data_IF_102348214109
#
_entry.id   IF_102348214109
#
_cell.length_a   1.000
_cell.length_b   1.000
_cell.length_c   1.000
_cell.angle_alpha   90.00
_cell.angle_beta   90.00
_cell.angle_gamma   90.00
#
_symmetry.space_group_name_H-M   'P 1'
#
loop_
_entity.id
_entity.type
_entity.pdbx_description
1 polymer ?
#
# COMPACT_ATOMS: atom_id res chain seq x y z
N UNK A 1 20.33 68.61 -2.40
CA UNK A 1 20.94 67.28 -2.99
C UNK A 1 19.73 66.39 -2.96
N UNK A 2 19.27 66.00 -4.19
CA UNK A 2 18.80 64.98 -4.60
C UNK A 2 19.39 63.77 -5.04
N UNK A 3 18.87 63.09 -4.27
CA UNK A 3 20.12 61.21 -4.72
C UNK A 3 18.85 60.54 -5.85
N UNK A 4 19.30 60.97 -6.71
CA UNK A 4 18.56 59.79 -7.65
C UNK A 4 18.89 58.54 -7.76
N UNK A 5 18.16 57.36 -7.05
CA UNK A 5 18.58 55.81 -7.08
C UNK A 5 18.41 55.49 -8.49
N UNK A 6 19.06 55.26 -8.90
CA UNK A 6 19.53 54.42 -10.52
C UNK A 6 19.28 52.87 -10.19
N UNK A 7 17.61 52.69 -10.31
CA UNK A 7 17.95 51.59 -10.66
C UNK A 7 17.92 50.73 -11.65
N UNK A 8 19.25 50.34 -11.75
CA UNK A 8 19.45 49.54 -13.08
C UNK A 8 18.95 48.22 -13.27
N UNK A 9 17.89 48.10 -13.65
CA UNK A 9 16.92 46.76 -14.19
C UNK A 9 18.28 45.87 -14.80
N UNK A 10 18.62 45.22 -14.57
CA UNK A 10 20.08 43.96 -14.96
C UNK A 10 18.51 43.30 -15.90
N UNK A 11 18.14 43.28 -16.95
CA UNK A 11 17.71 42.10 -17.70
C UNK A 11 18.60 40.95 -17.77
N UNK A 12 17.92 40.31 -16.81
CA UNK A 12 18.68 38.64 -17.09
C UNK A 12 18.30 37.99 -18.41
N UNK A 13 19.41 37.63 -19.45
CA UNK A 13 19.31 37.26 -20.28
C UNK A 13 19.45 35.57 -19.99
N UNK A 14 18.41 35.06 -19.46
CA UNK A 14 18.21 33.89 -19.17
C UNK A 14 17.45 33.04 -20.36
N UNK A 15 17.68 32.03 -20.86
CA UNK A 15 16.56 31.81 -21.71
C UNK A 15 16.15 30.53 -21.00
N UNK A 16 14.41 31.06 -21.63
CA UNK A 16 13.33 29.96 -20.79
C UNK A 16 13.40 29.05 -20.69
N UNK A 17 13.29 28.15 -19.45
CA UNK A 17 12.90 26.27 -19.09
C UNK A 17 12.56 25.71 -20.23
N UNK A 18 12.71 24.86 -21.37
CA UNK A 18 11.93 23.97 -21.91
C UNK A 18 10.54 23.05 -20.58
N UNK A 19 9.97 22.32 -21.43
CA UNK A 19 8.64 21.50 -20.73
C UNK A 19 9.09 20.17 -20.98
N UNK A 20 9.40 19.33 -19.91
CA UNK A 20 9.17 17.92 -20.55
C UNK A 20 8.35 16.95 -19.63
N UNK A 21 7.57 16.35 -20.48
CA UNK A 21 6.25 15.51 -20.56
C UNK A 21 6.81 13.79 -20.91
N UNK A 22 5.96 12.85 -20.10
CA UNK A 22 5.67 11.34 -20.52
C UNK A 22 5.36 11.12 -21.33
N UNK A 23 5.77 10.50 -22.91
CA UNK A 23 4.46 10.62 -23.96
C UNK A 23 3.87 8.57 -23.91
N UNK A 24 2.69 8.63 -24.69
CA UNK A 24 2.03 7.25 -24.83
C UNK A 24 3.37 6.80 -25.95
N UNK A 25 3.55 5.31 -25.89
CA UNK A 25 2.82 4.50 -24.86
C UNK A 25 3.36 4.68 -23.64
N UNK A 26 2.77 4.67 -22.27
CA UNK A 26 3.05 4.46 -21.36
C UNK A 26 3.69 3.18 -20.36
N UNK A 27 4.75 3.08 -19.83
CA UNK A 27 5.45 2.10 -19.47
C UNK A 27 4.59 1.42 -18.48
N UNK A 28 4.30 0.24 -18.66
CA UNK A 28 3.25 -1.01 -17.30
C UNK A 28 4.88 -1.58 -16.87
N UNK A 29 5.94 -1.97 -17.05
CA UNK A 29 6.84 -2.31 -16.23
C UNK A 29 8.27 -1.67 -16.97
N UNK A 30 9.29 -2.01 -15.86
CA UNK A 30 10.67 -1.34 -15.38
C UNK A 30 11.31 -1.46 -16.97
N UNK A 31 10.98 -2.59 -18.02
CA UNK A 31 11.54 -3.62 -18.95
C UNK A 31 11.16 -2.90 -20.10
N UNK A 32 9.79 -1.91 -19.75
CA UNK A 32 8.95 -1.11 -21.02
C UNK A 32 9.73 0.00 -21.37
N UNK A 33 9.97 -0.18 -23.02
CA UNK A 33 10.26 1.77 -23.18
C UNK A 33 9.56 2.51 -22.51
N UNK A 34 10.53 3.67 -22.52
CA UNK A 34 10.23 5.30 -21.79
C UNK A 34 10.23 6.40 -23.15
N UNK A 35 9.47 7.09 -23.73
CA UNK A 35 8.78 8.39 -24.23
C UNK A 35 8.99 9.39 -24.06
N UNK A 36 9.97 10.23 -23.85
CA UNK A 36 10.36 11.14 -22.92
C UNK A 36 10.07 12.54 -23.75
N UNK A 37 9.44 13.38 -24.15
CA UNK A 37 8.92 14.61 -24.83
C UNK A 37 9.85 15.59 -24.54
N UNK A 38 10.59 16.78 -24.56
CA UNK A 38 10.95 17.78 -24.43
C UNK A 38 10.87 18.64 -25.47
N UNK A 39 9.87 20.51 -24.93
CA UNK A 39 9.66 21.08 -26.02
C UNK A 39 10.13 22.10 -25.51
N UNK A 40 10.77 23.15 -26.53
CA UNK A 40 11.32 24.09 -25.91
C UNK A 40 10.24 25.65 -26.41
N UNK A 41 10.10 26.98 -26.11
CA UNK A 41 9.47 28.13 -26.14
C UNK A 41 9.66 27.85 -27.46
N UNK A 42 8.73 28.72 -28.00
CA UNK A 42 8.36 28.42 -29.33
C UNK A 42 9.08 29.76 -30.54
N UNK A 43 10.38 30.36 -29.89
CA UNK A 43 11.45 31.38 -30.51
C UNK A 43 12.37 30.00 -30.42
N UNK A 44 12.59 29.17 -30.22
CA UNK A 44 13.68 28.12 -30.48
C UNK A 44 14.08 26.55 -31.03
N UNK A 45 13.35 26.87 -32.30
CA UNK A 45 13.93 25.81 -33.04
C UNK A 45 14.64 24.87 -33.22
N UNK A 46 15.07 23.89 -34.02
CA UNK A 46 15.99 23.29 -34.26
C UNK A 46 17.56 23.08 -33.24
N UNK A 47 16.93 23.26 -31.79
CA UNK A 47 17.76 23.60 -30.59
C UNK A 47 18.14 21.86 -30.65
N UNK A 48 19.44 21.70 -29.72
CA UNK A 48 20.24 21.20 -28.86
C UNK A 48 19.32 20.32 -27.71
N UNK A 49 18.74 19.04 -27.44
CA UNK A 49 18.10 18.69 -26.43
C UNK A 49 19.07 18.11 -25.44
N UNK A 50 19.40 18.00 -24.20
CA UNK A 50 19.95 16.80 -23.46
C UNK A 50 19.13 16.73 -22.25
N UNK A 51 18.95 15.23 -22.72
CA UNK A 51 18.35 14.51 -21.06
C UNK A 51 19.06 14.17 -20.17
N UNK A 52 18.76 14.31 -18.97
CA UNK A 52 19.81 14.35 -17.49
C UNK A 52 19.06 13.08 -16.82
N UNK A 53 19.20 12.48 -16.15
CA UNK A 53 18.63 11.41 -15.17
C UNK A 53 19.96 11.81 -13.80
N UNK A 54 19.18 12.68 -13.03
CA UNK A 54 19.84 13.25 -11.63
C UNK A 54 21.06 14.38 -12.56
N UNK A 55 22.54 13.69 -11.80
CA UNK A 55 23.36 15.02 -12.62
C UNK A 55 24.32 13.82 -14.09
N UNK A 56 23.68 12.84 -14.37
CA UNK A 56 24.45 12.00 -15.53
C UNK A 56 23.18 12.53 -16.61
N UNK A 57 24.20 12.73 -18.14
CA UNK A 57 23.27 12.79 -19.28
C UNK A 57 23.01 11.55 -19.96
N UNK A 58 21.40 11.27 -19.72
CA UNK A 58 20.98 9.86 -20.91
C UNK A 58 21.41 10.20 -22.09
N UNK A 59 21.11 11.17 -22.89
CA UNK A 59 20.63 11.26 -24.23
C UNK A 59 21.14 12.97 -24.71
N UNK A 60 21.76 12.85 -25.87
CA UNK A 60 21.76 14.42 -26.56
C UNK A 60 20.66 13.82 -28.06
N UNK A 61 19.48 14.90 -28.34
CA UNK A 61 19.33 15.09 -29.68
C UNK A 61 19.07 16.13 -29.89
N UNK A 62 19.01 16.44 -31.68
CA UNK A 62 19.13 17.63 -31.91
C UNK A 62 17.72 17.34 -32.82
N UNK A 63 16.67 18.61 -32.59
CA UNK A 63 15.79 18.87 -33.20
C UNK A 63 15.74 19.38 -34.44
N UNK A 64 14.93 19.15 -35.48
CA UNK A 64 14.53 19.21 -36.49
C UNK A 64 14.61 20.63 -37.09
N UNK A 65 15.50 21.85 -37.83
CA UNK A 65 15.23 23.14 -38.12
C UNK A 65 14.10 23.87 -38.07
N UNK A 66 12.67 23.30 -38.52
CA UNK A 66 11.54 24.05 -38.52
C UNK A 66 10.86 22.94 -36.89
N UNK A 67 11.52 22.38 -35.96
CA UNK A 67 10.78 21.79 -34.88
C UNK A 67 11.18 22.56 -33.46
N UNK A 68 10.35 22.25 -32.25
CA UNK A 68 10.50 22.69 -31.27
C UNK A 68 10.69 21.62 -30.11
N UNK A 69 10.79 20.29 -30.59
CA UNK A 69 10.63 19.33 -29.81
C UNK A 69 11.38 18.27 -30.51
N UNK A 70 11.71 17.48 -29.40
CA UNK A 70 12.24 16.03 -29.24
C UNK A 70 11.88 14.87 -28.44
N UNK A 71 11.85 13.45 -28.75
CA UNK A 71 11.23 12.80 -28.16
C UNK A 71 12.68 11.81 -28.12
N UNK A 72 12.71 11.66 -26.74
CA UNK A 72 13.74 10.63 -26.43
C UNK A 72 13.44 9.30 -26.10
N UNK A 73 13.91 8.05 -27.13
CA UNK A 73 13.46 7.06 -26.55
C UNK A 73 14.48 6.22 -25.83
N UNK A 74 13.96 5.87 -24.73
CA UNK A 74 14.75 4.92 -23.69
C UNK A 74 14.74 3.41 -23.64
N UNK A 75 15.28 2.80 -23.77
CA UNK A 75 15.01 1.09 -23.59
C UNK A 75 14.72 1.14 -21.72
N UNK A 76 13.49 0.37 -21.97
CA UNK A 76 13.23 -0.09 -20.49
C UNK A 76 14.65 -1.56 -20.15
N UNK A 77 15.48 -1.24 -19.35
CA UNK A 77 16.30 -2.16 -19.31
C UNK A 77 17.14 -1.49 -18.10
N UNK A 78 17.27 -2.51 -16.80
CA UNK A 78 18.38 -2.25 -15.62
C UNK A 78 19.38 -0.74 -15.78
N UNK A 79 18.65 0.25 -14.96
CA UNK A 79 18.98 1.49 -14.55
C UNK A 79 19.52 0.49 -13.43
N UNK A 80 20.58 0.21 -12.58
CA UNK A 80 21.10 -0.44 -11.13
C UNK A 80 21.43 0.46 -10.63
N UNK A 81 20.78 1.56 -10.77
CA UNK A 81 20.74 3.17 -10.03
C UNK A 81 18.91 3.35 -9.76
N UNK A 82 18.80 3.55 -8.11
CA UNK A 82 17.05 4.47 -8.86
C UNK A 82 17.66 5.22 -9.36
N UNK A 83 17.06 5.62 -10.51
CA UNK A 83 17.04 6.56 -11.28
C UNK A 83 16.57 7.60 -10.90
N UNK A 84 17.22 9.34 -10.49
CA UNK A 84 16.21 10.30 -10.03
C UNK A 84 15.78 10.64 -10.93
N UNK A 85 14.83 12.05 -10.78
CA UNK A 85 14.05 12.69 -11.75
C UNK A 85 14.48 12.85 -13.17
N UNK A 86 13.94 12.81 -14.05
CA UNK A 86 14.28 13.09 -15.59
C UNK A 86 14.70 14.69 -15.12
N UNK A 87 15.33 15.38 -16.23
CA UNK A 87 15.60 16.77 -16.38
C UNK A 87 15.73 17.32 -17.67
N UNK A 88 15.14 18.02 -18.43
CA UNK A 88 15.88 18.42 -19.84
C UNK A 88 16.30 19.72 -19.51
N UNK A 89 16.98 19.71 -21.07
CA UNK A 89 17.92 21.28 -20.78
C UNK A 89 18.26 21.46 -22.76
N UNK A 90 17.77 22.67 -23.19
CA UNK A 90 18.30 23.12 -24.53
C UNK A 90 19.23 24.06 -24.63
N UNK A 91 20.17 23.64 -25.63
CA UNK A 91 21.29 24.68 -25.92
C UNK A 91 21.02 25.20 -27.30
N UNK A 92 21.09 26.32 -27.97
CA UNK A 92 21.11 27.38 -28.66
C UNK A 92 22.19 28.07 -29.10
N UNK A 93 22.13 28.25 -30.49
CA UNK A 93 23.86 29.51 -30.81
C UNK A 93 23.30 30.49 -30.51
N UNK A 94 23.40 31.22 -29.54
CA UNK A 94 23.44 32.76 -29.48
C UNK A 94 23.61 33.58 -30.51
N UNK A 95 23.93 34.98 -30.20
CA UNK A 95 24.02 36.50 -31.63
C UNK A 95 25.42 35.98 -31.78
N UNK A 96 26.50 35.63 -30.67
CA UNK A 96 27.85 35.64 -30.92
C UNK A 96 28.46 34.16 -31.11
N UNK A 97 27.90 33.93 -31.83
CA UNK A 97 28.34 31.57 -32.16
C UNK A 97 28.47 31.14 -30.60
N UNK A 98 28.18 31.80 -29.41
CA UNK A 98 28.27 31.01 -28.80
C UNK A 98 27.20 30.02 -28.13
N UNK A 99 27.34 28.89 -27.22
CA UNK A 99 26.49 28.14 -26.86
C UNK A 99 25.79 29.00 -25.88
N UNK A 100 24.55 29.08 -25.87
CA UNK A 100 23.97 29.24 -24.53
C UNK A 100 22.65 27.94 -24.01
N UNK A 101 22.76 27.91 -23.05
CA UNK A 101 21.81 27.19 -22.50
C UNK A 101 20.71 27.64 -21.70
N UNK A 102 19.61 26.56 -21.91
CA UNK A 102 18.48 26.94 -21.50
C UNK A 102 18.70 26.86 -19.81
N UNK A 103 17.92 27.06 -18.75
CA UNK A 103 17.57 26.22 -17.30
C UNK A 103 17.33 25.04 -17.79
N UNK A 104 17.39 24.03 -16.48
CA UNK A 104 16.48 23.10 -16.35
C UNK A 104 14.97 22.99 -16.74
N UNK A 105 14.68 22.10 -16.93
CA UNK A 105 13.22 21.93 -16.99
C UNK A 105 12.75 21.41 -15.02
N UNK A 106 11.20 21.37 -15.26
CA UNK A 106 10.98 20.95 -14.15
C UNK A 106 11.14 19.35 -13.97
N UNK A 107 11.39 18.50 -13.02
CA UNK A 107 11.32 17.40 -12.33
C UNK A 107 10.35 16.82 -12.73
N UNK A 108 10.77 15.91 -13.75
CA UNK A 108 9.55 14.17 -14.24
C UNK A 108 10.20 12.95 -13.61
N UNK A 109 9.13 12.59 -12.91
CA UNK A 109 9.04 11.09 -12.25
C UNK A 109 8.20 10.16 -13.14
N UNK A 110 9.17 9.10 -13.52
CA UNK A 110 8.31 7.97 -14.57
C UNK A 110 7.51 6.74 -13.36
N UNK A 111 6.72 6.53 -13.29
CA UNK A 111 5.82 5.60 -12.24
C UNK A 111 5.44 4.77 -13.04
N UNK A 112 5.81 3.47 -12.58
CA UNK A 112 5.14 2.13 -13.10
C UNK A 112 3.79 1.63 -12.19
N UNK A 113 2.42 1.34 -12.99
CA UNK A 113 1.25 0.97 -12.03
C UNK A 113 1.71 -0.57 -11.29
N UNK A 114 1.33 0.19 -10.36
CA UNK A 114 1.42 -1.12 -9.17
C UNK A 114 0.95 -2.39 -9.56
N UNK A 115 1.21 -3.26 -8.61
CA UNK A 115 0.33 -4.55 -8.94
C UNK A 115 -1.03 -5.02 -8.04
N UNK A 116 -2.08 -4.59 -8.93
CA UNK A 116 -3.60 -4.49 -8.21
C UNK A 116 -3.63 -6.17 -7.56
N UNK A 117 -3.33 -6.58 -7.93
CA UNK A 117 -3.17 -8.34 -7.29
C UNK A 117 -2.44 -8.10 -6.23
N UNK A 118 -1.75 -7.78 -5.66
CA UNK A 118 -1.31 -7.52 -4.25
C UNK A 118 -2.46 -7.03 -3.03
N UNK A 119 -3.18 -6.00 -2.99
CA UNK A 119 -4.26 -5.55 -2.57
C UNK A 119 -5.31 -6.72 -2.23
N UNK A 120 -5.52 -7.25 -3.82
CA UNK A 120 -6.91 -8.49 -3.63
C UNK A 120 -6.58 -9.48 -2.59
N UNK A 121 -5.30 -10.25 -2.92
CA UNK A 121 -4.45 -11.01 -2.10
C UNK A 121 -4.92 -10.64 -0.73
N UNK A 122 -4.11 -9.34 -0.10
CA UNK A 122 -4.30 -8.86 1.04
C UNK A 122 -5.49 -8.81 1.81
N UNK A 123 -6.51 -8.43 0.97
CA UNK A 123 -7.94 -7.84 1.74
C UNK A 123 -8.50 -9.96 1.45
N UNK A 124 -8.14 -10.45 1.06
CA UNK A 124 -8.24 -12.03 0.75
C UNK A 124 -8.47 -12.71 2.23
N UNK A 125 -6.78 -12.62 2.03
CA UNK A 125 -6.13 -13.17 3.42
C UNK A 125 -6.89 -12.74 4.62
N UNK A 126 -6.81 -11.36 4.83
CA UNK A 126 -7.21 -11.02 6.05
C UNK A 126 -9.02 -11.18 6.31
N UNK A 127 -9.64 -11.06 5.39
CA UNK A 127 -11.17 -11.46 5.30
C UNK A 127 -11.33 -13.26 5.70
N UNK A 128 -10.12 -14.35 5.04
CA UNK A 128 -10.33 -15.74 5.58
C UNK A 128 -9.94 -15.82 6.28
N UNK A 129 -8.87 -14.68 7.62
CA UNK A 129 -8.63 -14.79 9.00
C UNK A 129 -9.32 -14.62 9.73
N UNK A 130 -10.14 -13.46 9.61
CA UNK A 130 -11.37 -12.99 10.31
C UNK A 130 -12.65 -14.10 10.68
N UNK A 131 -13.33 -14.10 9.35
CA UNK A 131 -13.63 -15.53 8.94
C UNK A 131 -13.52 -16.84 9.62
N UNK A 132 -12.25 -17.68 9.63
CA UNK A 132 -11.88 -18.34 10.25
C UNK A 132 -12.23 -18.26 12.02
N UNK A 133 -11.49 -17.05 12.55
CA UNK A 133 -11.43 -16.54 13.93
C UNK A 133 -12.79 -16.33 14.61
N UNK A 134 -14.37 -16.10 13.53
CA UNK A 134 -15.83 -15.80 13.83
C UNK A 134 -15.80 -17.28 14.46
N UNK A 135 -15.75 -18.36 13.25
CA UNK A 135 -16.00 -19.65 13.15
C UNK A 135 -15.85 -20.73 14.55
N UNK A 136 -14.40 -20.02 15.15
CA UNK A 136 -13.66 -20.79 15.93
C UNK A 136 -14.56 -20.35 17.61
N UNK A 137 -14.64 -19.06 17.23
CA UNK A 137 -15.30 -18.15 18.69
C UNK A 137 -16.78 -18.71 18.73
N UNK A 138 -17.17 -19.19 17.80
CA UNK A 138 -18.99 -19.72 17.29
C UNK A 138 -19.02 -20.95 17.96
N UNK A 139 -17.71 -21.77 17.32
CA UNK A 139 -17.86 -23.17 17.93
C UNK A 139 -17.47 -23.23 19.38
N UNK A 140 -16.30 -22.44 20.09
CA UNK A 140 -16.28 -22.35 21.22
C UNK A 140 -17.73 -21.83 22.27
N UNK A 141 -18.39 -21.45 21.85
CA UNK A 141 -19.58 -20.86 22.41
C UNK A 141 -20.57 -21.82 22.71
N UNK A 142 -21.04 -22.91 21.33
CA UNK A 142 -21.77 -24.13 21.10
C UNK A 142 -21.20 -24.96 21.96
N UNK A 143 -19.92 -25.41 22.01
CA UNK A 143 -19.30 -25.81 23.12
C UNK A 143 -19.39 -25.84 24.62
N UNK A 144 -19.48 -24.56 25.11
CA UNK A 144 -19.30 -23.58 26.21
C UNK A 144 -20.67 -24.24 26.65
N UNK A 145 -22.00 -24.02 25.99
CA UNK A 145 -23.69 -23.63 26.11
C UNK A 145 -23.58 -25.72 26.06
N UNK A 146 -23.33 -26.36 25.41
CA UNK A 146 -23.27 -27.70 25.25
C UNK A 146 -23.08 -28.46 26.95
N UNK A 147 -21.57 -27.75 26.93
CA UNK A 147 -21.52 -28.85 28.80
C UNK A 147 -22.06 -28.05 29.79
N UNK A 148 -22.50 -27.06 29.79
CA UNK A 148 -23.84 -26.38 30.73
C UNK A 148 -24.87 -27.01 30.88
N UNK A 149 -25.42 -27.08 29.65
CA UNK A 149 -26.62 -27.61 29.18
C UNK A 149 -27.08 -29.12 29.63
N UNK A 150 -25.59 -30.02 29.32
CA UNK A 150 -25.14 -31.24 30.10
C UNK A 150 -25.04 -31.34 31.62
N UNK A 151 -24.54 -30.23 32.02
CA UNK A 151 -24.44 -30.62 33.84
C UNK A 151 -25.79 -30.23 34.39
N UNK A 152 -26.62 -28.96 33.90
CA UNK A 152 -27.65 -28.98 34.32
C UNK A 152 -28.87 -30.19 33.95
N UNK A 153 -28.49 -30.86 33.20
CA UNK A 153 -29.23 -31.66 33.10
C UNK A 153 -29.39 -33.35 33.95
N UNK A 154 -27.47 -33.39 34.27
CA UNK A 154 -26.96 -33.98 35.51
C UNK A 154 -27.63 -33.58 36.79
N UNK A 155 -27.87 -32.45 37.18
CA UNK A 155 -28.23 -32.11 38.42
C UNK A 155 -29.39 -32.31 38.28
N UNK A 156 -30.39 -32.02 37.63
CA UNK A 156 -31.43 -32.52 38.03
C UNK A 156 -31.72 -33.96 37.63
N UNK A 157 -31.32 -34.75 37.06
CA UNK A 157 -31.20 -36.16 37.39
C UNK A 157 -30.82 -36.46 38.84
N UNK A 158 -29.63 -36.20 39.53
CA UNK A 158 -29.61 -36.49 40.25
C UNK A 158 -30.21 -35.91 41.69
N UNK A 159 -30.97 -34.60 41.67
CA UNK A 159 -32.04 -34.46 43.00
C UNK A 159 -32.98 -35.11 42.63
N UNK A 160 -33.35 -35.74 41.45
CA UNK A 160 -34.65 -37.11 41.84
C UNK A 160 -34.11 -38.17 42.05
N UNK A 161 -32.65 -38.49 42.04
CA UNK A 161 -32.61 -39.89 42.51
C UNK A 161 -32.22 -40.00 44.05
N UNK A 162 -32.28 -38.65 44.85
CA UNK A 162 -32.32 -38.72 46.10
C UNK A 162 -33.79 -38.82 46.48
N UNK A 163 -34.75 -38.29 46.00
CA UNK A 163 -36.29 -38.87 46.61
C UNK A 163 -36.52 -39.93 46.24
N UNK A 164 -36.18 -41.11 46.04
CA UNK A 164 -36.94 -42.40 45.60
C UNK A 164 -36.29 -42.88 46.92
N UNK A 165 -35.52 -42.68 47.71
CA UNK A 165 -35.21 -43.25 49.55
C UNK A 165 -36.61 -42.85 50.03
N UNK A 166 -37.65 -43.81 50.03
CA UNK A 166 -38.48 -44.25 50.41
C UNK A 166 -37.97 -44.36 52.14
N UNK A 167 -38.45 -43.76 52.96
CA UNK A 167 -37.56 -43.95 53.98
C UNK A 167 -38.34 -45.06 54.77
N UNK A 168 -38.01 -46.07 54.44
CA UNK A 168 -38.09 -47.40 54.80
C UNK A 168 -37.60 -47.13 56.34
N UNK A 169 -38.63 -47.76 57.32
CA UNK A 169 -38.47 -47.55 58.49
C UNK A 169 -37.80 -48.90 58.75
N UNK A 170 -36.72 -48.84 59.63
CA UNK A 170 -35.72 -49.69 60.09
C UNK A 170 -36.06 -49.68 61.65
N UNK A 171 -36.86 -49.43 62.31
CA UNK A 171 -37.23 -49.56 63.44
C UNK A 171 -36.83 -51.42 63.81
N UNK A 172 -36.18 -51.59 64.57
CA UNK A 172 -36.32 -53.16 64.86
C UNK A 172 -37.27 -52.74 66.44
N UNK A 173 -37.96 -54.14 66.70
CA UNK A 173 -38.90 -53.81 67.61
C UNK A 173 -37.94 -54.85 68.59
N UNK A 174 -37.49 -54.67 69.34
CA UNK A 174 -37.23 -55.25 70.44
C UNK A 174 -38.39 -55.87 71.67
N UNK A 175 -38.81 -56.93 71.26
CA UNK A 175 -40.20 -57.31 72.22
C UNK A 175 -39.07 -58.18 73.14
N UNK A 176 -39.43 -57.58 74.47
CA UNK A 176 -38.76 -58.29 75.81
C UNK A 176 -39.99 -59.69 75.61
N UNK A 177 -39.07 -61.02 76.17
CA UNK A 177 -39.91 -62.09 76.65
C UNK A 177 -39.76 -62.43 77.70
N UNK A 178 -41.55 -61.66 78.42
CA UNK A 178 -41.58 -62.08 80.14
C UNK A 178 -41.88 -63.41 79.89
N UNK A 179 -40.98 -64.36 81.00
CA UNK A 179 -41.61 -65.40 81.53
C UNK A 179 -42.04 -65.85 82.68
N UNK A 180 -43.96 -65.89 82.21
CA UNK A 180 -44.61 -66.18 83.64
C UNK A 180 -44.58 -67.33 84.01
N UNK A 181 -44.25 -67.73 85.45
CA UNK A 181 -43.96 -68.85 86.04
C UNK A 181 -45.53 -69.47 86.14
N UNK A 182 -45.82 -71.11 86.25
CA UNK A 182 -46.57 -71.62 86.87
C UNK A 182 -46.46 -72.85 87.85
N UNK A 183 -46.64 -72.51 88.77
CA UNK A 183 -46.37 -74.22 89.46
C UNK A 183 -47.44 -74.78 90.02
N UNK A 184 -47.78 -76.22 89.57
CA UNK A 184 -48.31 -77.21 90.84
C UNK A 184 -47.86 -78.13 90.56
#
# INVERSE_FOLDING_TARGET
>A
MPWTVLLFAAGSLAIPAPSIMLVPPHPSSQEDPIHISCMAPRDFPGANFTLYQGEEVVQLLQAPADQLEVIFNLSGGSREVPGGPFCCQYGVLGEHRQPQLSNFSEPMHVSFPAPTWILALSLSLAGSFLLLAGLVTIALVIRKVKVKNLQKKRERESCWAQVDFATTDMSFDNSLFTISTYRK
#
